data_IF_964471010771
#
_entry.id   IF_964471010771
#
_cell.length_a   1.000
_cell.length_b   1.000
_cell.length_c   1.000
_cell.angle_alpha   90.00
_cell.angle_beta   90.00
_cell.angle_gamma   90.00
#
_symmetry.space_group_name_H-M   'P 1'
#
loop_
_entity.id
_entity.type
_entity.pdbx_description
1 polymer ?
#
# COMPACT_ATOMS: atom_id res chain seq x y z
N UNK A 1 12.19 25.75 -13.13
CA UNK A 1 11.71 24.98 -12.16
C UNK A 1 11.75 24.80 -10.64
N UNK A 2 10.76 24.24 -10.06
CA UNK A 2 10.54 24.57 -8.60
C UNK A 2 11.20 23.86 -8.18
N UNK A 3 12.01 24.79 -6.67
CA UNK A 3 13.01 24.24 -6.22
C UNK A 3 12.38 23.13 -5.10
N UNK A 4 12.97 21.75 -5.16
CA UNK A 4 12.46 20.48 -4.32
C UNK A 4 12.57 20.93 -2.89
N UNK A 5 11.73 20.84 -2.19
CA UNK A 5 11.45 21.14 -0.72
C UNK A 5 10.67 20.39 0.27
N UNK A 6 9.75 19.35 -0.47
CA UNK A 6 9.00 18.66 0.08
C UNK A 6 9.16 17.22 0.23
N UNK A 7 9.75 17.09 1.86
CA UNK A 7 9.99 15.69 2.16
C UNK A 7 8.79 14.94 2.72
N UNK A 8 8.74 13.61 1.71
CA UNK A 8 7.67 12.30 2.11
C UNK A 8 8.35 11.35 2.51
N UNK A 9 7.97 10.68 3.88
CA UNK A 9 8.44 9.41 4.53
C UNK A 9 7.50 8.48 4.22
N UNK A 10 7.53 7.16 3.71
CA UNK A 10 6.85 6.05 4.26
C UNK A 10 7.57 5.91 5.09
N UNK A 11 6.69 4.57 6.29
CA UNK A 11 6.65 3.61 7.31
C UNK A 11 6.01 2.71 6.83
N UNK A 12 6.62 1.44 5.99
CA UNK A 12 6.59 -0.12 6.25
C UNK A 12 6.75 -0.80 7.46
N UNK A 13 6.53 -2.40 7.48
CA UNK A 13 6.69 -2.99 9.37
C UNK A 13 8.26 -3.18 8.50
N UNK A 14 8.96 -2.72 7.67
CA UNK A 14 10.59 -3.00 7.52
C UNK A 14 11.30 -2.49 6.89
N UNK A 15 11.36 -0.91 6.32
CA UNK A 15 11.50 -0.13 5.54
C UNK A 15 10.69 1.01 5.59
N UNK A 16 11.73 2.58 6.17
CA UNK A 16 11.62 3.42 5.62
C UNK A 16 11.90 4.00 4.43
N UNK A 17 10.60 4.49 3.63
CA UNK A 17 11.51 4.86 2.12
C UNK A 17 11.08 6.23 2.40
N UNK A 18 12.19 7.23 1.52
CA UNK A 18 11.79 8.78 1.48
C UNK A 18 11.87 9.17 0.20
N UNK A 19 11.10 10.43 0.17
CA UNK A 19 11.44 10.97 -0.91
C UNK A 19 11.43 12.31 -1.11
N UNK A 20 11.82 13.13 -1.80
CA UNK A 20 11.83 14.80 -1.98
C UNK A 20 11.37 15.18 -3.61
N UNK A 21 10.77 16.20 -3.15
CA UNK A 21 9.50 16.71 -4.39
C UNK A 21 9.46 17.93 -4.43
N UNK A 22 9.15 17.97 -6.01
CA UNK A 22 9.28 20.04 -6.00
C UNK A 22 7.44 19.93 -5.71
N UNK A 23 7.03 21.07 -5.61
CA UNK A 23 5.58 21.76 -6.17
C UNK A 23 4.95 21.00 -7.31
N UNK A 24 5.16 20.34 -7.92
CA UNK A 24 4.49 19.60 -9.12
C UNK A 24 4.61 17.84 -9.04
N UNK A 25 5.56 17.76 -7.57
CA UNK A 25 5.14 15.94 -7.02
C UNK A 25 6.56 15.79 -8.12
N UNK A 26 7.21 15.98 -9.08
CA UNK A 26 8.32 15.33 -9.44
C UNK A 26 9.23 15.36 -8.15
N UNK A 27 10.08 13.52 -8.40
CA UNK A 27 11.26 12.91 -7.52
C UNK A 27 12.33 14.06 -7.54
N UNK A 28 13.03 14.40 -7.06
CA UNK A 28 13.99 14.70 -6.99
C UNK A 28 15.60 14.34 -6.14
N UNK A 29 14.48 13.22 -4.85
CA UNK A 29 15.92 12.32 -4.26
C UNK A 29 14.93 11.31 -3.35
N UNK A 30 15.93 10.32 -3.71
CA UNK A 30 15.38 9.42 -2.99
C UNK A 30 15.98 8.15 -2.22
N UNK A 31 15.73 7.55 -1.08
CA UNK A 31 16.29 6.88 -0.46
C UNK A 31 15.52 5.62 0.64
N UNK A 32 15.84 4.08 1.03
CA UNK A 32 15.59 3.75 1.65
C UNK A 32 16.49 3.03 2.41
N UNK A 33 15.88 2.99 3.97
CA UNK A 33 16.72 2.12 4.78
C UNK A 33 15.63 1.38 5.76
N UNK A 34 16.29 0.27 6.24
CA UNK A 34 16.00 -0.95 7.37
C UNK A 34 14.84 0.46 8.34
N UNK A 35 13.80 -0.62 9.22
CA UNK A 35 12.76 0.74 9.51
C UNK A 35 12.98 -0.17 10.59
N UNK A 36 13.61 -1.76 11.74
CA UNK A 36 13.67 -2.25 12.59
C UNK A 36 13.97 -1.07 13.38
N UNK A 37 14.69 0.36 13.61
CA UNK A 37 14.94 1.17 14.39
C UNK A 37 14.33 2.46 13.93
N UNK A 38 13.83 3.81 14.74
CA UNK A 38 13.56 4.71 14.43
C UNK A 38 14.85 5.47 13.40
N UNK A 39 15.95 5.25 13.74
CA UNK A 39 17.42 5.52 13.21
C UNK A 39 17.66 5.74 11.50
N UNK A 40 16.71 4.23 10.97
CA UNK A 40 15.98 4.05 9.89
C UNK A 40 15.84 5.55 9.34
N UNK A 41 14.55 5.83 10.05
CA UNK A 41 13.59 7.17 9.47
C UNK A 41 14.47 8.08 8.92
N UNK A 42 14.92 8.65 9.91
CA UNK A 42 16.04 9.95 9.93
C UNK A 42 16.97 9.41 9.12
N UNK A 43 17.74 8.48 9.04
CA UNK A 43 18.90 7.58 7.71
C UNK A 43 18.13 8.23 6.27
N UNK A 44 16.69 7.05 5.97
CA UNK A 44 16.20 7.65 4.54
C UNK A 44 15.44 9.07 4.48
N UNK A 45 15.56 9.70 5.18
CA UNK A 45 14.75 10.84 5.02
C UNK A 45 16.41 11.67 4.46
N UNK A 46 17.47 12.11 6.16
CA UNK A 46 18.64 12.46 5.37
C UNK A 46 19.30 12.10 3.76
N UNK A 47 19.36 10.70 3.87
CA UNK A 47 19.97 10.19 2.16
C UNK A 47 19.00 10.83 1.16
N UNK A 48 17.46 10.94 1.18
CA UNK A 48 17.04 11.57 -0.07
C UNK A 48 16.82 12.79 -0.28
N UNK A 49 17.30 13.54 0.75
CA UNK A 49 17.62 14.71 0.94
C UNK A 49 19.04 15.60 0.28
N UNK A 50 20.37 14.59 0.81
CA UNK A 50 21.35 14.73 0.07
C UNK A 50 21.18 14.15 -0.99
N UNK A 51 20.47 13.31 -1.68
CA UNK A 51 20.03 12.82 -3.47
C UNK A 51 19.85 14.32 -4.13
N UNK A 52 18.88 14.90 -3.17
CA UNK A 52 17.92 16.17 -4.10
C UNK A 52 18.63 17.56 -3.95
N UNK A 53 19.82 17.39 -3.07
CA UNK A 53 21.18 18.36 -2.79
C UNK A 53 20.00 19.51 -1.93
N UNK A 54 19.10 19.28 -1.15
CA UNK A 54 18.31 20.31 0.05
C UNK A 54 19.04 19.28 1.30
N UNK A 55 19.39 20.79 1.67
CA UNK A 55 20.00 20.86 3.65
C UNK A 55 18.97 20.57 4.61
N UNK A 56 17.64 21.36 3.91
CA UNK A 56 16.11 21.13 5.02
C UNK A 56 14.92 21.08 4.16
N UNK A 57 14.32 20.69 4.59
CA UNK A 57 12.78 20.55 3.57
C UNK A 57 11.99 21.74 4.69
N UNK A 58 11.06 21.66 3.65
CA UNK A 58 10.15 23.16 4.11
C UNK A 58 8.77 22.52 4.41
N UNK A 59 8.91 21.06 4.11
CA UNK A 59 7.36 20.70 4.54
C UNK A 59 7.54 19.44 4.50
N UNK A 60 6.79 18.34 5.49
CA UNK A 60 7.61 16.98 5.87
C UNK A 60 5.88 16.52 6.00
N UNK A 61 6.12 15.00 5.24
CA UNK A 61 4.72 14.39 5.18
C UNK A 61 5.29 12.85 5.66
N UNK A 62 4.40 11.99 6.50
CA UNK A 62 4.78 10.69 6.72
C UNK A 62 3.21 9.66 6.34
N UNK A 63 3.43 8.97 5.72
CA UNK A 63 2.66 8.10 5.61
C UNK A 63 2.61 6.65 6.23
N UNK A 64 2.16 6.11 7.25
CA UNK A 64 2.24 5.68 7.96
C UNK A 64 0.67 3.81 7.86
N UNK A 65 1.33 2.56 8.76
CA UNK A 65 -0.08 1.43 8.22
C UNK A 65 -0.25 1.86 9.45
N UNK A 66 -1.87 2.20 9.35
CA UNK A 66 -2.76 2.14 10.64
C UNK A 66 -2.32 3.20 11.52
N UNK A 67 -1.91 4.67 11.33
CA UNK A 67 -1.36 5.64 12.00
C UNK A 67 -1.99 6.24 13.34
N UNK A 68 -3.46 5.38 13.15
CA UNK A 68 -4.71 5.49 14.38
C UNK A 68 -4.45 4.25 15.39
N UNK A 69 -4.14 3.13 15.24
CA UNK A 69 -3.86 2.45 15.56
C UNK A 69 -2.57 2.37 16.35
N UNK A 70 -1.55 2.44 15.66
CA UNK A 70 -0.03 2.46 16.01
C UNK A 70 0.47 3.65 16.16
N UNK A 71 1.45 3.73 17.31
CA UNK A 71 2.08 5.26 17.97
C UNK A 71 3.04 5.86 17.26
N UNK A 72 2.77 6.69 15.77
CA UNK A 72 4.12 7.16 15.17
C UNK A 72 4.39 8.30 16.15
N UNK A 73 3.95 9.05 16.95
CA UNK A 73 4.82 9.94 17.85
C UNK A 73 6.17 10.03 17.78
N UNK A 74 6.65 8.94 18.07
CA UNK A 74 8.44 8.84 18.28
C UNK A 74 8.86 8.83 17.07
N UNK A 75 8.27 8.47 15.80
CA UNK A 75 8.93 9.25 14.67
C UNK A 75 8.59 10.57 13.90
N UNK A 76 7.46 11.19 14.94
CA UNK A 76 6.89 12.38 14.28
C UNK A 76 8.22 13.54 15.31
N UNK A 77 8.41 13.24 16.42
CA UNK A 77 9.51 13.76 17.27
C UNK A 77 10.62 13.78 16.49
N UNK A 78 10.82 12.54 16.27
CA UNK A 78 12.14 12.02 15.93
C UNK A 78 12.46 12.95 14.61
N UNK A 79 11.21 13.42 13.78
CA UNK A 79 11.81 13.97 12.17
C UNK A 79 11.56 15.81 12.82
N UNK A 80 10.87 16.24 13.62
CA UNK A 80 10.84 17.12 14.48
C UNK A 80 12.21 17.83 14.89
N UNK A 81 12.98 17.15 15.52
CA UNK A 81 14.28 16.88 16.31
C UNK A 81 15.26 17.57 15.50
N UNK A 82 15.42 16.38 14.29
CA UNK A 82 16.38 16.21 13.31
C UNK A 82 16.21 17.62 12.42
N UNK A 83 15.34 18.66 12.58
CA UNK A 83 15.41 19.71 11.98
C UNK A 83 15.00 21.30 12.96
N UNK A 84 15.50 21.01 14.22
CA UNK A 84 15.14 21.97 15.15
C UNK A 84 13.99 22.40 15.59
N UNK A 85 13.07 22.14 15.40
CA UNK A 85 11.48 22.13 15.27
C UNK A 85 11.00 23.08 14.32
N UNK A 86 11.23 23.26 13.19
CA UNK A 86 11.08 24.27 12.49
C UNK A 86 9.94 23.36 11.55
N UNK A 87 10.06 22.10 11.45
CA UNK A 87 8.67 21.36 10.93
C UNK A 87 7.93 20.35 11.59
N UNK A 88 6.65 20.86 11.16
CA UNK A 88 5.38 20.02 11.95
C UNK A 88 5.34 18.65 10.51
N UNK A 89 5.67 17.32 10.98
CA UNK A 89 4.83 16.42 9.91
C UNK A 89 3.83 16.29 9.82
N UNK A 90 2.77 16.04 8.39
CA UNK A 90 1.86 16.04 8.00
C UNK A 90 1.81 14.28 8.26
N UNK A 91 0.49 13.67 9.19
CA UNK A 91 0.57 12.39 9.50
C UNK A 91 -0.62 12.26 8.33
N UNK A 92 -0.40 10.60 7.69
CA UNK A 92 -1.73 9.70 6.87
C UNK A 92 -1.25 8.34 6.73
N UNK A 93 -2.71 7.92 6.69
CA UNK A 93 -3.16 6.85 6.66
C UNK A 93 -1.88 6.24 4.83
N UNK A 94 -1.75 5.05 5.09
CA UNK A 94 -0.78 4.69 4.12
C UNK A 94 -1.51 4.33 2.91
N UNK A 95 -2.92 3.68 2.61
CA UNK A 95 -3.79 3.79 1.66
C UNK A 95 -3.97 5.02 1.01
N UNK A 96 -4.05 6.35 2.38
CA UNK A 96 -4.49 7.57 1.57
C UNK A 96 -3.55 8.22 1.25
N UNK A 97 -1.68 8.04 1.38
CA UNK A 97 -0.68 8.06 0.92
C UNK A 97 -0.60 8.06 -0.38
N UNK A 98 -1.17 6.70 -0.51
CA UNK A 98 -1.21 6.13 -2.64
C UNK A 98 -2.34 6.90 -3.34
N UNK A 99 -3.62 7.29 -2.61
CA UNK A 99 -4.60 8.25 -3.03
C UNK A 99 -4.41 9.46 -3.51
N UNK A 100 -3.32 10.04 -2.50
CA UNK A 100 -3.06 11.45 -2.87
C UNK A 100 -1.55 11.58 -3.90
N UNK A 101 -1.15 10.23 -3.76
CA UNK A 101 0.54 10.32 -4.38
C UNK A 101 -0.32 10.11 -6.39
N UNK A 102 -1.15 9.63 -6.49
CA UNK A 102 -1.21 8.88 -7.54
C UNK A 102 -2.51 9.83 -8.46
N UNK A 103 -3.36 10.51 -7.71
CA UNK A 103 -4.19 11.96 -7.71
C UNK A 103 -2.96 13.00 -8.50
N UNK A 104 -2.23 13.51 -7.78
CA UNK A 104 -1.42 14.17 -8.04
C UNK A 104 -0.51 14.18 -9.13
N UNK A 105 0.36 13.22 -9.39
CA UNK A 105 0.98 13.09 -10.19
C UNK A 105 0.93 11.35 -11.23
N UNK A 106 0.00 10.78 -10.55
CA UNK A 106 0.41 9.42 -11.33
C UNK A 106 -0.99 8.51 -11.87
N UNK A 107 -1.39 7.57 -12.03
CA UNK A 107 -2.48 6.67 -13.02
C UNK A 107 -3.65 7.85 -12.47
N UNK A 108 -3.92 8.61 -10.88
CA UNK A 108 -5.41 8.89 -10.91
C UNK A 108 -5.53 10.66 -11.32
N UNK A 109 -4.37 11.29 -12.14
CA UNK A 109 -4.38 12.87 -12.54
C UNK A 109 -5.25 13.42 -13.09
N UNK A 110 -5.82 14.44 -12.64
CA UNK A 110 -7.42 14.90 -13.66
C UNK A 110 -8.66 13.90 -12.93
N UNK A 111 -8.79 13.02 -12.17
CA UNK A 111 -9.89 12.69 -11.80
C UNK A 111 -10.63 13.15 -10.73
N UNK A 112 -11.31 12.94 -10.02
CA UNK A 112 -12.18 13.51 -8.74
C UNK A 112 -12.63 12.53 -7.96
N UNK A 113 -13.29 11.11 -8.52
CA UNK A 113 -13.45 10.16 -7.56
C UNK A 113 -12.99 8.83 -7.54
N UNK A 114 -11.88 8.38 -7.10
CA UNK A 114 -10.82 7.72 -7.13
C UNK A 114 -10.84 6.49 -5.37
N UNK A 115 -10.68 5.51 -5.77
CA UNK A 115 -10.44 4.54 -4.58
C UNK A 115 -9.20 3.88 -5.15
N UNK A 116 -8.16 3.87 -3.92
CA UNK A 116 -6.54 3.61 -3.94
C UNK A 116 -6.32 3.02 -3.28
N UNK A 117 -6.53 1.19 -4.02
CA UNK A 117 -6.81 0.02 -2.90
C UNK A 117 -4.93 -1.09 -2.64
N UNK A 118 -3.86 -0.61 -1.67
CA UNK A 118 -3.09 -1.38 -1.56
C UNK A 118 -2.96 -2.36 -0.75
N UNK A 119 -1.91 -3.61 -0.80
CA UNK A 119 -1.99 -4.42 -0.18
C UNK A 119 -0.70 -4.86 0.24
N UNK A 120 -0.06 -4.92 1.67
CA UNK A 120 1.33 -5.84 1.99
C UNK A 120 1.21 -6.45 2.98
N UNK A 121 1.56 -5.96 4.17
CA UNK A 121 1.36 -6.11 5.67
C UNK A 121 0.52 -5.94 5.98
N UNK A 122 -0.58 -5.28 5.56
CA UNK A 122 -2.02 -4.96 5.74
C UNK A 122 -2.29 -4.62 4.58
N UNK A 123 -3.85 -4.57 4.03
CA UNK A 123 -4.97 -3.97 3.33
C UNK A 123 -5.22 -2.39 3.59
N UNK A 124 -5.17 -1.96 2.69
CA UNK A 124 -5.32 -0.44 3.22
C UNK A 124 -5.90 0.16 2.04
N UNK A 125 -6.67 0.96 2.05
CA UNK A 125 -7.53 1.82 0.92
C UNK A 125 -7.18 3.40 1.42
N UNK A 126 -7.47 4.18 -0.14
CA UNK A 126 -7.28 6.05 0.10
C UNK A 126 -8.63 6.06 -1.03
N UNK A 127 -9.27 6.55 -0.14
CA UNK A 127 -10.75 7.32 -0.95
C UNK A 127 -10.49 8.56 -1.35
N UNK A 128 -10.88 9.00 -2.33
CA UNK A 128 -10.78 10.63 -2.88
C UNK A 128 -12.38 10.65 -3.44
N UNK A 129 -12.91 11.53 -2.88
CA UNK A 129 -14.21 12.29 -3.71
C UNK A 129 -14.25 13.74 -4.05
N UNK A 130 -14.88 13.67 -5.23
CA UNK A 130 -14.95 15.39 -5.36
C UNK A 130 -13.21 15.69 -5.47
N UNK A 131 -12.26 15.12 -5.70
CA UNK A 131 -10.91 15.60 -6.20
C UNK A 131 -10.26 16.02 -4.38
N UNK A 132 -11.05 15.31 -3.43
CA UNK A 132 -10.69 15.54 -1.83
C UNK A 132 -10.44 13.93 -1.25
N UNK A 133 -9.37 14.30 -0.32
CA UNK A 133 -9.06 13.09 0.55
C UNK A 133 -10.27 12.95 1.49
N UNK A 134 -10.95 11.82 1.71
CA UNK A 134 -12.19 11.59 2.71
C UNK A 134 -11.32 10.32 3.64
N UNK A 135 -11.59 11.11 4.66
CA UNK A 135 -11.24 9.98 5.81
C UNK A 135 -11.87 9.87 6.67
N UNK A 136 -12.83 10.18 6.74
CA UNK A 136 -14.48 9.65 7.68
C UNK A 136 -14.57 10.60 8.41
N UNK A 137 -15.62 10.05 9.69
CA UNK A 137 -15.54 10.63 10.68
C UNK A 137 -14.30 10.82 12.02
N UNK A 138 -13.56 9.59 11.91
CA UNK A 138 -12.82 9.30 13.10
C UNK A 138 -11.59 8.98 12.13
N UNK A 139 -11.47 9.36 11.01
CA UNK A 139 -9.93 9.10 10.13
C UNK A 139 -9.74 7.81 9.93
N UNK A 140 -10.89 7.06 10.02
CA UNK A 140 -10.84 5.32 9.78
C UNK A 140 -11.65 5.08 7.72
N UNK A 141 -11.64 5.76 7.49
CA UNK A 141 -12.17 5.64 5.81
C UNK A 141 -10.88 5.21 5.14
N UNK A 142 -11.86 3.88 4.57
CA UNK A 142 -10.29 3.17 3.98
C UNK A 142 -9.94 1.92 4.85
N UNK A 143 -10.10 1.66 6.36
CA UNK A 143 -9.76 0.46 6.58
C UNK A 143 -9.96 -0.70 6.27
N UNK A 144 -9.60 -1.10 4.94
CA UNK A 144 -9.91 -2.08 4.07
C UNK A 144 -9.58 -3.49 4.42
N UNK A 145 -8.46 -3.74 5.81
CA UNK A 145 -8.02 -5.24 6.18
C UNK A 145 -9.22 -5.29 6.83
N UNK A 146 -10.38 -4.50 7.49
CA UNK A 146 -11.47 -5.28 8.24
C UNK A 146 -12.91 -5.57 7.26
N UNK A 147 -12.76 -5.39 5.62
CA UNK A 147 -13.64 -5.89 5.09
C UNK A 147 -14.15 -7.33 5.04
N UNK A 148 -15.52 -7.52 5.62
CA UNK A 148 -16.19 -9.02 6.05
C UNK A 148 -16.67 -9.65 4.84
N UNK A 149 -15.88 -10.11 4.02
CA UNK A 149 -15.72 -10.84 2.45
C UNK A 149 -16.33 -12.09 3.02
N UNK A 150 -16.36 -13.02 4.12
CA UNK A 150 -15.98 -14.14 4.48
C UNK A 150 -17.83 -14.31 5.89
N UNK A 151 -18.60 -14.80 5.17
CA UNK A 151 -19.52 -15.11 6.63
C UNK A 151 -19.18 -16.23 7.84
N UNK A 152 -17.77 -16.95 6.97
CA UNK A 152 -17.34 -17.68 8.33
C UNK A 152 -16.47 -17.09 9.37
N UNK A 153 -16.56 -16.73 10.46
CA UNK A 153 -15.94 -16.29 11.42
C UNK A 153 -14.93 -17.12 11.89
N UNK A 154 -13.62 -16.99 11.98
CA UNK A 154 -12.45 -17.21 12.24
C UNK A 154 -11.85 -16.49 13.27
N UNK A 155 -10.93 -16.97 13.98
CA UNK A 155 -10.14 -16.37 15.25
C UNK A 155 -8.77 -14.97 14.63
N UNK A 156 -8.44 -15.66 13.61
CA UNK A 156 -7.43 -14.56 12.64
C UNK A 156 -8.38 -13.20 12.13
N UNK A 157 -9.37 -13.57 11.70
CA UNK A 157 -9.93 -12.36 10.97
C UNK A 157 -11.02 -11.66 11.91
N UNK A 158 -10.67 -11.71 13.95
CA UNK A 158 -10.96 -10.98 14.63
C UNK A 158 -9.52 -10.34 14.77
N UNK A 159 -8.46 -10.76 15.12
CA UNK A 159 -7.22 -10.23 15.06
C UNK A 159 -6.72 -9.11 14.11
N UNK A 160 -6.71 -9.85 12.70
CA UNK A 160 -5.94 -9.12 12.07
C UNK A 160 -7.25 -8.26 10.69
N UNK A 161 -8.16 -8.33 10.61
CA UNK A 161 -9.43 -8.08 9.68
C UNK A 161 -9.15 -9.48 9.00
N UNK A 162 -11.13 -9.38 8.10
CA UNK A 162 -11.15 -10.58 7.21
C UNK A 162 -10.61 -10.31 6.03
N UNK A 163 -10.43 -9.38 5.68
CA UNK A 163 -9.99 -9.24 4.23
C UNK A 163 -8.48 -9.22 4.60
N UNK A 164 -7.31 -9.08 5.43
CA UNK A 164 -6.02 -8.70 5.54
C UNK A 164 -5.42 -10.22 5.82
N UNK A 165 -6.39 -11.22 6.12
CA UNK A 165 -6.56 -12.26 7.22
C UNK A 165 -5.82 -13.62 5.31
N UNK A 166 -6.84 -12.80 4.60
CA UNK A 166 -6.54 -13.50 3.27
C UNK A 166 -5.32 -13.02 1.89
N UNK A 167 -5.52 -11.69 2.30
CA UNK A 167 -4.45 -11.15 1.54
C UNK A 167 -3.24 -10.55 1.57
N UNK A 168 -2.95 -10.21 2.72
CA UNK A 168 -2.06 -9.86 3.24
C UNK A 168 -1.19 -10.81 3.22
N UNK A 169 0.41 -10.24 3.29
CA UNK A 169 1.94 -11.23 3.02
C UNK A 169 1.77 -12.22 3.95
N UNK A 170 1.49 -12.33 5.12
CA UNK A 170 1.09 -13.39 6.33
C UNK A 170 -0.14 -14.33 6.11
N UNK A 171 -0.84 -13.52 5.34
CA UNK A 171 -2.36 -14.79 5.05
C UNK A 171 -2.41 -15.32 3.81
N UNK A 172 -1.24 -15.02 2.78
CA UNK A 172 -0.70 -15.67 1.87
C UNK A 172 -0.04 -16.39 1.43
N UNK A 173 1.16 -16.22 2.46
CA UNK A 173 2.28 -17.33 3.30
C UNK A 173 1.62 -18.39 3.81
N UNK A 174 0.42 -18.08 4.79
CA UNK A 174 -0.19 -18.88 5.90
C UNK A 174 -0.79 -20.12 4.57
N UNK A 175 -1.79 -19.94 3.84
CA UNK A 175 -1.76 -20.29 2.98
C UNK A 175 -1.53 -21.24 2.11
N UNK A 176 -0.46 -20.90 1.59
CA UNK A 176 0.37 -22.05 0.96
C UNK A 176 1.02 -23.15 2.02
N UNK A 177 1.76 -22.57 3.24
CA UNK A 177 2.07 -23.43 4.57
C UNK A 177 0.72 -24.38 4.43
N UNK A 178 -0.51 -24.20 4.47
CA UNK A 178 -1.63 -24.95 4.93
C UNK A 178 -1.92 -25.86 4.04
N UNK A 179 -1.59 -25.73 2.68
CA UNK A 179 -1.49 -26.57 1.22
C UNK A 179 -0.49 -27.22 1.69
N UNK A 180 0.82 -27.60 1.88
CA UNK A 180 1.66 -28.46 2.10
C UNK A 180 1.76 -29.08 3.03
N UNK A 181 1.21 -28.53 4.34
CA UNK A 181 0.84 -29.35 5.85
C UNK A 181 -0.25 -30.51 5.29
N UNK A 182 -1.15 -30.23 4.58
CA UNK A 182 -1.79 -31.16 4.20
C UNK A 182 -1.92 -32.08 3.18
N UNK A 183 -0.77 -32.03 2.40
CA UNK A 183 -0.17 -32.68 1.71
C UNK A 183 0.13 -32.32 -0.15
N UNK A 184 -0.31 -30.92 -0.27
CA UNK A 184 0.44 -30.80 -1.27
C UNK A 184 1.58 -30.69 -1.73
N UNK A 185 2.45 -31.14 -2.74
CA UNK A 185 3.95 -30.97 -3.20
C UNK A 185 3.73 -29.84 -3.72
N UNK A 186 4.78 -28.66 -3.26
CA UNK A 186 5.02 -27.65 -3.90
C UNK A 186 6.77 -27.55 -3.52
N UNK A 187 7.16 -26.82 -4.63
CA UNK A 187 9.03 -26.75 -5.11
C UNK A 187 8.89 -25.28 -4.27
N UNK A 188 7.93 -24.68 -3.84
CA UNK A 188 8.19 -23.53 -2.73
C UNK A 188 8.90 -23.82 -1.38
N UNK A 189 8.60 -25.03 -1.23
CA UNK A 189 9.11 -25.63 -0.03
C UNK A 189 10.56 -25.61 -0.32
N UNK A 190 11.26 -26.73 -1.22
CA UNK A 190 12.85 -26.50 -1.58
C UNK A 190 13.20 -25.27 -1.90
N UNK A 191 12.24 -24.49 -2.37
CA UNK A 191 13.25 -22.95 -2.44
C UNK A 191 13.35 -22.13 -1.33
N UNK A 192 12.60 -22.87 -0.17
CA UNK A 192 12.65 -22.20 1.05
C UNK A 192 13.64 -23.02 1.72
N UNK A 193 14.94 -23.90 1.72
CA UNK A 193 15.45 -25.45 2.14
C UNK A 193 14.93 -26.21 2.40
N UNK A 194 13.34 -26.70 2.81
CA UNK A 194 12.69 -27.61 3.53
C UNK A 194 12.18 -27.02 4.76
N UNK A 195 12.39 -26.01 5.03
CA UNK A 195 11.87 -25.27 5.75
C UNK A 195 10.47 -24.22 5.92
N UNK A 196 9.67 -24.60 6.53
CA UNK A 196 8.20 -23.93 6.26
C UNK A 196 8.40 -22.20 6.90
N UNK A 197 8.71 -21.95 7.83
CA UNK A 197 9.22 -20.88 8.63
C UNK A 197 10.14 -20.13 8.27
N UNK A 198 10.62 -20.17 6.75
CA UNK A 198 11.83 -19.93 6.12
C UNK A 198 10.98 -19.18 4.69
N UNK A 199 9.67 -19.95 4.59
CA UNK A 199 8.76 -19.34 3.23
C UNK A 199 8.24 -17.97 3.20
N UNK A 200 8.76 -17.30 2.08
CA UNK A 200 8.25 -15.82 2.13
C UNK A 200 7.41 -15.72 1.40
N UNK A 201 6.64 -14.25 0.99
CA UNK A 201 6.05 -14.04 -0.10
C UNK A 201 6.83 -13.99 -1.55
N UNK A 202 8.01 -13.61 -1.32
CA UNK A 202 8.54 -13.68 -2.51
C UNK A 202 8.84 -14.93 -3.18
N UNK A 203 8.74 -16.14 -2.52
CA UNK A 203 9.20 -17.73 -2.90
C UNK A 203 7.86 -18.27 -3.15
N UNK A 204 6.34 -17.13 -2.74
CA UNK A 204 5.08 -18.33 -3.43
C UNK A 204 4.97 -17.44 -4.83
N UNK A 205 5.85 -15.64 -4.81
CA UNK A 205 5.24 -15.16 -6.19
C UNK A 205 6.22 -16.08 -7.20
N UNK A 206 7.47 -16.22 -6.90
CA UNK A 206 8.24 -16.84 -7.92
C UNK A 206 8.13 -18.28 -8.33
N UNK A 207 7.56 -19.38 -7.32
CA UNK A 207 6.94 -20.24 -7.57
C UNK A 207 5.97 -20.31 -7.86
N UNK A 208 4.88 -19.61 -8.43
CA UNK A 208 3.34 -19.35 -9.44
C UNK A 208 4.49 -18.73 -10.69
N UNK A 209 5.23 -17.59 -11.02
CA UNK A 209 5.85 -17.44 -12.02
C UNK A 209 6.30 -18.79 -12.70
N UNK A 210 7.10 -19.75 -11.79
CA UNK A 210 7.72 -21.02 -12.60
C UNK A 210 6.81 -22.08 -12.47
N UNK A 211 5.54 -22.09 -12.36
CA UNK A 211 4.46 -23.15 -12.49
C UNK A 211 4.48 -24.34 -11.32
N UNK A 212 4.24 -23.26 -10.32
CA UNK A 212 4.56 -24.46 -9.10
C UNK A 212 2.79 -24.59 -8.99
N UNK A 213 1.50 -25.62 -9.02
CA UNK A 213 0.32 -25.31 -9.14
C UNK A 213 -0.07 -25.11 -7.83
N UNK A 214 0.30 -25.14 -6.69
CA UNK A 214 -0.15 -24.68 -5.21
C UNK A 214 0.02 -23.38 -5.35
N UNK A 215 1.48 -22.73 -5.46
CA UNK A 215 1.43 -21.05 -5.66
C UNK A 215 0.38 -20.60 -6.53
N UNK A 216 0.29 -21.37 -7.58
CA UNK A 216 -0.94 -20.06 -8.19
C UNK A 216 -2.12 -20.59 -7.84
N UNK A 217 -2.42 -21.52 -7.23
CA UNK A 217 -3.55 -21.75 -6.77
C UNK A 217 -3.91 -20.72 -5.65
N UNK A 218 -3.06 -20.25 -4.44
CA UNK A 218 -2.96 -19.51 -3.78
C UNK A 218 -3.00 -18.15 -4.14
N UNK A 219 -1.99 -17.76 -5.41
CA UNK A 219 -2.10 -16.51 -5.67
C UNK A 219 -3.88 -16.08 -6.61
N UNK A 220 -4.36 -17.40 -6.79
CA UNK A 220 -5.79 -17.42 -8.03
C UNK A 220 -6.44 -17.01 -6.69
N UNK A 221 -6.72 -17.54 -5.67
CA UNK A 221 -7.48 -17.28 -4.58
C UNK A 221 -7.48 -16.08 -3.69
N UNK A 222 -6.12 -15.39 -3.80
CA UNK A 222 -5.80 -14.39 -3.41
C UNK A 222 -6.35 -13.59 -4.03
N UNK A 223 -6.29 -13.21 -5.65
CA UNK A 223 -6.85 -12.12 -6.42
C UNK A 223 -8.43 -12.34 -6.31
N UNK A 224 -8.98 -13.54 -6.09
CA UNK A 224 -10.57 -13.48 -5.82
C UNK A 224 -11.04 -12.41 -4.87
N UNK A 225 -10.23 -12.75 -3.65
CA UNK A 225 -10.58 -11.79 -2.13
C UNK A 225 -10.50 -10.56 -2.57
N UNK A 226 -9.47 -10.02 -3.12
CA UNK A 226 -9.30 -8.72 -4.04
C UNK A 226 -9.89 -8.14 -4.98
N UNK A 227 -10.21 -9.10 -5.73
CA UNK A 227 -11.51 -8.58 -6.63
C UNK A 227 -12.78 -8.30 -5.94
N UNK A 228 -13.43 -9.13 -5.14
CA UNK A 228 -14.27 -9.19 -4.17
C UNK A 228 -14.24 -7.35 -3.60
N UNK A 229 -13.44 -7.30 -3.00
CA UNK A 229 -13.00 -6.09 -2.06
C UNK A 229 -13.46 -5.08 -2.77
N UNK A 230 -12.49 -5.02 -4.28
CA UNK A 230 -13.10 -3.97 -5.39
C UNK A 230 -13.98 -3.69 -5.56
N UNK A 231 -14.72 -4.85 -5.87
CA UNK A 231 -16.25 -4.54 -6.36
C UNK A 231 -17.16 -4.04 -5.46
N UNK A 232 -16.66 -4.36 -3.57
CA UNK A 232 -17.55 -3.59 -2.89
C UNK A 232 -17.33 -2.37 -2.62
N UNK A 233 -16.07 -1.87 -2.73
CA UNK A 233 -15.65 -0.72 -2.68
C UNK A 233 -15.88 0.39 -3.77
N UNK A 234 -16.06 -0.19 -4.74
CA UNK A 234 -16.86 0.62 -6.33
C UNK A 234 -18.57 0.37 -5.97
N UNK A 235 -19.04 -0.81 -5.56
CA UNK A 235 -20.48 -0.30 -5.43
C UNK A 235 -20.69 0.60 -4.11
N UNK A 236 -19.68 1.29 -3.41
CA UNK A 236 -19.97 1.69 -2.10
C UNK A 236 -19.65 3.46 -2.80
N UNK A 237 -18.91 3.33 -3.57
CA UNK A 237 -17.84 4.71 -3.93
C UNK A 237 -18.11 5.54 -5.13
N UNK A 238 -18.57 4.26 -5.86
CA UNK A 238 -18.72 4.88 -7.30
C UNK A 238 -17.18 5.28 -7.89
N UNK A 239 -16.75 4.91 -8.00
CA UNK A 239 -14.95 5.56 -8.63
C UNK A 239 -14.95 5.88 -9.75
N UNK A 240 -14.50 6.39 -10.61
CA UNK A 240 -13.85 6.52 -11.79
C UNK A 240 -12.90 5.74 -11.92
N UNK A 241 -12.12 5.26 -10.88
CA UNK A 241 -10.59 4.38 -10.94
C UNK A 241 -10.57 3.81 -9.60
N UNK A 242 -10.40 2.35 -9.91
CA UNK A 242 -9.29 1.37 -8.79
C UNK A 242 -7.98 1.80 -8.54
N UNK A 243 -7.06 2.23 -7.94
CA UNK A 243 -5.70 1.80 -8.18
C UNK A 243 -5.20 1.59 -7.73
N UNK A 244 -4.21 0.19 -8.06
CA UNK A 244 -4.09 -1.17 -7.25
C UNK A 244 -2.57 -0.71 -6.98
N UNK A 245 -2.15 -0.73 -5.62
CA UNK A 245 -0.52 -0.58 -4.94
C UNK A 245 -0.06 -1.99 -4.04
N UNK A 246 1.47 -1.64 -3.70
CA UNK A 246 1.67 -2.76 -2.77
C UNK A 246 2.08 -3.53 -3.59
N UNK A 247 1.83 -5.02 -3.00
CA UNK A 247 1.75 -6.29 -3.73
C UNK A 247 1.25 -6.75 -4.99
N UNK A 248 0.01 -5.86 -4.95
CA UNK A 248 -0.47 -6.01 -5.84
C UNK A 248 0.23 -5.42 -7.58
N UNK A 249 0.90 -4.38 -7.07
CA UNK A 249 1.75 -3.76 -8.08
C UNK A 249 2.82 -4.51 -8.40
N UNK A 250 3.53 -5.16 -7.32
CA UNK A 250 4.81 -5.68 -7.78
C UNK A 250 4.36 -7.11 -8.52
N UNK A 251 3.26 -7.64 -8.39
CA UNK A 251 3.12 -8.82 -8.81
C UNK A 251 1.69 -8.49 -10.12
N UNK A 252 1.84 -7.65 -10.78
CA UNK A 252 0.99 -7.21 -11.42
C UNK A 252 0.32 -7.89 -12.45
N UNK A 253 1.95 -8.82 -12.86
CA UNK A 253 1.58 -10.03 -13.99
C UNK A 253 1.06 -11.24 -13.96
N UNK A 254 0.60 -11.35 -12.38
CA UNK A 254 -0.20 -12.69 -11.73
C UNK A 254 -1.34 -12.48 -11.33
N UNK A 255 -1.40 -11.05 -10.62
CA UNK A 255 -2.64 -10.71 -9.93
C UNK A 255 -3.81 -10.09 -11.10
N UNK A 256 -3.25 -9.08 -11.67
CA UNK A 256 -3.80 -7.77 -12.57
C UNK A 256 -5.32 -8.36 -13.29
N UNK A 257 -4.79 -9.55 -13.84
CA UNK A 257 -5.95 -9.99 -14.79
C UNK A 257 -7.08 -10.92 -14.40
N UNK A 258 -6.40 -11.55 -13.12
CA UNK A 258 -7.27 -12.26 -12.26
C UNK A 258 -8.39 -11.44 -11.29
N UNK A 259 -7.86 -10.07 -11.20
CA UNK A 259 -8.73 -9.47 -10.21
C UNK A 259 -9.51 -8.65 -10.94
N UNK A 260 -9.23 -8.17 -12.30
CA UNK A 260 -10.08 -7.95 -13.24
C UNK A 260 -11.13 -8.78 -14.01
N UNK A 261 -11.33 -9.84 -13.63
CA UNK A 261 -11.71 -11.00 -13.98
C UNK A 261 -12.90 -10.89 -13.26
N UNK A 262 -12.63 -10.79 -11.68
CA UNK A 262 -13.17 -11.35 -10.81
C UNK A 262 -13.78 -10.21 -10.43
N UNK A 263 -13.60 -9.11 -10.71
CA UNK A 263 -14.45 -7.96 -10.55
C UNK A 263 -15.98 -7.99 -11.74
N UNK A 264 -15.11 -8.10 -12.93
CA UNK A 264 -16.43 -8.70 -14.17
C UNK A 264 -17.66 -9.51 -13.82
N UNK A 265 -17.01 -10.22 -12.65
CA UNK A 265 -18.24 -11.59 -12.25
C UNK A 265 -19.17 -10.61 -11.24
N UNK A 266 -18.49 -9.39 -10.31
CA UNK A 266 -19.20 -9.58 -8.77
C UNK A 266 -19.88 -7.93 -9.38
N UNK A 267 -19.70 -7.43 -9.99
CA UNK A 267 -19.99 -6.28 -10.73
C UNK A 267 -21.02 -6.32 -11.35
N UNK A 268 -22.17 -4.94 -11.34
CA UNK A 268 -22.91 -4.90 -12.78
C UNK A 268 -22.25 -4.86 -13.71
N UNK A 269 -22.57 -5.11 -14.80
CA UNK A 269 -22.25 -4.83 -16.51
C UNK A 269 -21.86 -3.22 -15.97
N UNK A 270 -22.98 -2.16 -15.49
CA UNK A 270 -22.93 -0.81 -15.85
C UNK A 270 -21.90 -0.70 -15.03
N UNK A 271 -21.43 -0.93 -14.02
CA UNK A 271 -20.42 -0.66 -12.96
C UNK A 271 -19.17 -1.32 -13.61
N UNK A 272 -18.94 -2.05 -14.37
CA UNK A 272 -17.77 -2.71 -14.66
C UNK A 272 -17.02 -1.85 -15.70
N UNK A 273 -17.90 -1.40 -16.70
CA UNK A 273 -17.78 -0.79 -17.74
C UNK A 273 -17.30 0.73 -17.71
N UNK A 274 -17.76 1.27 -16.27
CA UNK A 274 -17.40 2.55 -16.12
C UNK A 274 -16.07 2.69 -15.12
N UNK A 275 -15.89 1.92 -13.91
CA UNK A 275 -14.93 1.62 -12.63
C UNK A 275 -13.58 0.97 -13.78
N UNK A 276 -12.38 1.88 -13.88
CA UNK A 276 -11.05 1.52 -14.78
C UNK A 276 -10.64 0.83 -13.43
N UNK A 277 -9.92 -0.20 -13.42
CA UNK A 277 -8.77 -1.16 -12.72
C UNK A 277 -7.65 -0.92 -13.22
N UNK A 278 -6.67 -0.30 -12.07
CA UNK A 278 -5.52 -0.08 -13.23
C UNK A 278 -4.16 -0.27 -11.93
N UNK A 279 -2.80 -0.41 -12.23
CA UNK A 279 -1.66 -0.79 -11.56
C UNK A 279 -1.40 1.08 -11.24
N UNK A 280 -0.62 1.14 -9.76
CA UNK A 280 -0.16 2.37 -9.61
C UNK A 280 0.88 2.74 -10.63
N UNK A 281 1.29 3.98 -10.68
CA UNK A 281 2.10 4.51 -11.80
C UNK A 281 2.99 5.15 -11.05
N UNK A 282 3.38 5.17 -9.66
CA UNK A 282 4.19 5.34 -8.64
C UNK A 282 5.18 4.46 -7.77
N UNK A 283 4.40 3.31 -8.48
CA UNK A 283 4.42 1.94 -7.68
C UNK A 283 4.94 2.62 -6.39
N UNK A 284 5.74 1.77 -5.52
CA UNK A 284 6.03 1.77 -4.21
C UNK A 284 6.86 3.05 -3.83
N UNK A 285 6.63 4.21 -4.35
CA UNK A 285 7.24 5.54 -4.18
C UNK A 285 5.53 6.29 -3.84
N UNK A 286 3.88 5.91 -4.31
CA UNK A 286 3.41 6.36 -4.24
C UNK A 286 2.93 7.29 -2.65
N UNK A 287 2.73 6.08 -1.62
CA UNK A 287 2.76 6.65 -0.38
C UNK A 287 3.71 7.58 0.21
N UNK A 288 4.96 8.00 -0.08
CA UNK A 288 5.79 8.90 0.06
C UNK A 288 5.42 10.00 -0.58
N UNK A 289 4.95 10.23 -1.82
CA UNK A 289 4.61 11.70 -2.48
C UNK A 289 3.26 11.84 -1.97
N UNK A 290 2.74 11.06 -1.66
CA UNK A 290 1.17 11.66 -1.16
C UNK A 290 1.27 11.71 0.37
N UNK A 291 2.22 11.49 1.08
CA UNK A 291 2.52 12.43 2.28
C UNK A 291 3.17 13.82 2.05
N UNK A 292 4.30 13.93 1.18
CA UNK A 292 4.57 15.41 0.79
C UNK A 292 3.56 16.11 0.13
N UNK A 293 2.30 15.63 -0.50
CA UNK A 293 1.01 16.28 -1.05
C UNK A 293 0.66 16.64 0.03
N UNK A 294 -0.02 15.34 1.00
CA UNK A 294 -0.39 16.44 2.44
C UNK A 294 0.35 17.65 3.53
N UNK A 295 1.54 17.21 3.16
CA UNK A 295 2.01 18.28 4.27
C UNK A 295 1.78 19.53 3.36
N UNK A 296 2.44 19.37 1.64
CA UNK A 296 1.82 20.93 1.09
C UNK A 296 0.52 21.36 1.60
N UNK A 297 -0.45 20.65 1.16
CA UNK A 297 -2.23 20.91 1.32
C UNK A 297 -2.46 21.87 2.80
N UNK A 298 -1.59 20.80 3.65
CA UNK A 298 -1.65 22.27 5.22
C UNK A 298 -0.93 23.61 5.47
N UNK A 299 -0.25 23.68 4.65
CA UNK A 299 0.56 25.04 4.25
C UNK A 299 -0.51 26.50 3.93
#
# INVERSE_FOLDING_TARGET
MSTPEILGVELSDHIARAVVVDAEGRVAGRAEAPCSELAGVTAAASAALRAAGVKKPRFVGVAAIEPQAKDVTPVVELLVAAWDGAVQPAVIGWGAGYALGELWCGAARDLRNVVAFAVGSCASAGIILDGKLWTGAHDLAGSAAWLALNPVEREDYRKLGCLDAEVATVGIVRRLIWRIKAGDKSRVLEMAGGNMAAITLDHVLVGARHGDGVAISVIRDTAKYLGMAIANLAATVDPEMVVLGGTVHAAGDLLLEPIRNECARRMSPLMYRHVKIELAALGADAPAIGAARRALSQS
#
